data_IF_900396458138
#
_entry.id   IF_900396458138
#
_cell.length_a   1.000
_cell.length_b   1.000
_cell.length_c   1.000
_cell.angle_alpha   90.00
_cell.angle_beta   90.00
_cell.angle_gamma   90.00
#
_symmetry.space_group_name_H-M   'P 1'
#
loop_
_entity.id
_entity.type
_entity.pdbx_description
1 polymer ?
#
# COMPACT_ATOMS: atom_id res chain seq x y z
N UNK A 1 -3.25 3.53 -10.97
CA UNK A 1 -2.96 2.36 -11.78
C UNK A 1 -3.20 2.90 -13.54
N UNK A 2 -2.08 2.13 -14.08
CA UNK A 2 -2.26 2.49 -15.67
C UNK A 2 -3.30 1.31 -16.27
N UNK A 3 -4.02 1.65 -17.12
CA UNK A 3 -5.15 0.65 -17.65
C UNK A 3 -4.32 -0.42 -18.04
N UNK A 4 -4.99 -1.42 -18.38
CA UNK A 4 -4.49 -2.63 -19.18
C UNK A 4 -4.79 -2.85 -20.55
N UNK A 5 -4.28 -2.06 -21.09
CA UNK A 5 -4.34 -1.60 -22.79
C UNK A 5 -3.94 -2.48 -23.27
N UNK A 6 -4.41 -4.27 -23.71
CA UNK A 6 -3.98 -5.13 -24.22
C UNK A 6 -4.61 -4.47 -26.16
N UNK A 7 -3.45 -4.90 -27.02
CA UNK A 7 -4.23 -4.72 -28.59
C UNK A 7 -4.90 -5.96 -28.46
N UNK A 8 -5.21 -6.87 -27.73
CA UNK A 8 -5.87 -8.19 -27.70
C UNK A 8 -7.39 -8.39 -27.05
N UNK A 9 -7.58 -7.28 -26.43
CA UNK A 9 -8.54 -7.27 -25.23
C UNK A 9 -9.81 -6.01 -25.56
N UNK A 10 -10.99 -6.28 -25.66
CA UNK A 10 -11.97 -5.57 -26.13
C UNK A 10 -12.70 -5.05 -24.65
N UNK A 11 -11.59 -4.80 -23.69
CA UNK A 11 -11.81 -4.29 -22.18
C UNK A 11 -12.19 -2.77 -22.38
N UNK A 12 -13.29 -2.20 -22.01
CA UNK A 12 -13.59 -0.99 -21.52
C UNK A 12 -12.60 -0.32 -20.50
N UNK A 13 -12.59 0.63 -20.70
CA UNK A 13 -11.89 1.38 -19.26
C UNK A 13 -12.30 2.65 -19.28
N UNK A 14 -12.79 2.97 -17.76
CA UNK A 14 -13.06 4.38 -17.72
C UNK A 14 -12.05 4.91 -16.50
N UNK A 15 -12.17 5.94 -16.68
CA UNK A 15 -11.09 6.87 -15.70
C UNK A 15 -11.91 7.51 -14.82
N UNK A 16 -12.16 7.24 -13.67
CA UNK A 16 -13.25 8.10 -12.56
C UNK A 16 -12.76 7.42 -11.47
N UNK A 17 -13.49 8.41 -10.32
CA UNK A 17 -13.70 7.72 -8.90
C UNK A 17 -15.19 7.34 -8.53
N UNK A 18 -14.82 5.90 -8.03
CA UNK A 18 -16.43 5.55 -7.41
C UNK A 18 -17.05 6.04 -6.12
N UNK A 19 -17.87 6.62 -6.47
CA UNK A 19 -18.56 7.43 -4.90
C UNK A 19 -19.57 6.98 -4.62
N UNK A 20 -19.93 6.23 -5.45
CA UNK A 20 -21.50 5.37 -4.71
C UNK A 20 -22.23 4.19 -5.63
N UNK A 21 -22.51 2.99 -5.20
CA UNK A 21 -23.05 1.98 -5.89
C UNK A 21 -24.09 1.84 -5.49
N UNK A 22 -25.45 2.05 -6.03
CA UNK A 22 -26.93 1.25 -6.09
C UNK A 22 -27.30 -0.02 -6.43
N UNK A 23 -27.18 -0.71 -5.59
CA UNK A 23 -27.43 -1.94 -5.48
C UNK A 23 -29.22 -2.56 -6.08
N UNK A 24 -30.17 -1.54 -5.92
CA UNK A 24 -31.36 -2.08 -6.63
C UNK A 24 -31.63 -1.77 -8.32
N UNK A 25 -31.05 -0.61 -8.73
CA UNK A 25 -30.98 0.06 -10.06
C UNK A 25 -29.69 -0.63 -10.37
N UNK A 26 -28.73 -1.06 -10.14
CA UNK A 26 -27.77 -2.08 -10.36
C UNK A 26 -26.56 -0.90 -11.18
N UNK A 27 -26.25 0.24 -10.32
CA UNK A 27 -25.56 1.37 -11.13
C UNK A 27 -24.39 1.63 -9.96
N UNK A 28 -23.31 2.08 -10.90
CA UNK A 28 -21.87 2.65 -10.16
C UNK A 28 -22.23 4.40 -10.59
N UNK A 29 -22.38 4.94 -9.19
CA UNK A 29 -21.76 6.81 -9.77
C UNK A 29 -20.34 6.82 -9.66
N UNK A 30 -19.96 7.68 -10.77
CA UNK A 30 -18.35 7.32 -10.88
C UNK A 30 -18.46 9.37 -11.45
N UNK A 31 -17.04 9.64 -10.34
CA UNK A 31 -16.99 10.74 -10.66
C UNK A 31 -15.66 11.21 -11.53
N UNK A 32 -15.89 12.03 -12.81
CA UNK A 32 -14.44 11.84 -13.71
C UNK A 32 -13.06 12.73 -12.86
N UNK A 33 -12.22 11.85 -13.50
CA UNK A 33 -10.57 11.59 -13.00
C UNK A 33 -9.87 11.50 -14.09
N UNK A 34 -9.78 12.29 -15.33
CA UNK A 34 -8.94 12.46 -16.36
C UNK A 34 -8.33 13.69 -16.43
N UNK A 35 -8.80 14.72 -15.54
CA UNK A 35 -8.48 16.07 -15.51
C UNK A 35 -7.63 16.17 -14.31
N UNK A 36 -7.91 14.86 -12.69
CA UNK A 36 -7.05 15.22 -11.54
C UNK A 36 -5.46 15.33 -11.55
N UNK A 37 -5.62 16.46 -10.75
CA UNK A 37 -3.72 16.84 -10.53
C UNK A 37 -3.17 15.23 -9.55
N UNK A 38 -3.83 14.54 -8.77
CA UNK A 38 -3.65 13.64 -7.90
C UNK A 38 -4.02 12.42 -8.88
N UNK A 39 -3.67 12.39 -10.45
CA UNK A 39 -4.52 11.05 -10.66
C UNK A 39 -2.94 9.85 -10.64
N UNK A 40 -2.73 8.64 -9.79
CA UNK A 40 -2.52 7.64 -9.47
C UNK A 40 -1.26 7.82 -8.54
N UNK A 41 -1.47 8.92 -7.60
CA UNK A 41 -1.20 8.65 -6.55
C UNK A 41 -2.35 8.17 -5.39
N UNK A 42 -2.11 7.10 -4.31
CA UNK A 42 -2.56 6.95 -3.72
C UNK A 42 -3.02 7.76 -2.35
N UNK A 43 -4.15 8.03 -2.39
CA UNK A 43 -4.59 8.83 -1.51
C UNK A 43 -4.47 8.53 0.06
N UNK A 44 -3.94 9.50 0.93
CA UNK A 44 -3.91 9.01 2.53
C UNK A 44 -5.38 9.33 3.08
N UNK A 45 -6.03 10.14 2.81
CA UNK A 45 -7.32 10.50 2.91
C UNK A 45 -8.39 10.31 2.15
N UNK A 46 -9.58 10.92 2.56
CA UNK A 46 -10.85 10.58 1.81
C UNK A 46 -10.65 12.25 0.89
N UNK A 47 -10.80 12.51 -0.34
CA UNK A 47 -10.93 13.81 -0.99
C UNK A 47 -11.30 15.24 -0.61
N UNK A 48 -11.74 14.70 0.41
CA UNK A 48 -12.68 16.26 1.35
C UNK A 48 -12.16 16.20 2.72
N UNK A 49 -11.70 15.21 3.61
CA UNK A 49 -11.43 15.41 4.72
C UNK A 49 -9.99 16.55 5.03
N UNK A 50 -10.96 17.21 6.21
CA UNK A 50 -9.87 18.59 6.38
C UNK A 50 -10.19 19.81 5.71
N UNK A 51 -10.84 19.72 4.73
CA UNK A 51 -11.42 20.95 3.76
C UNK A 51 -12.89 21.99 5.18
N UNK A 52 -11.65 23.44 5.13
CA UNK A 52 -12.92 23.99 6.07
C UNK A 52 -13.78 24.72 4.56
N UNK A 53 -15.42 24.97 4.98
CA UNK A 53 -16.33 25.64 3.89
C UNK A 53 -15.38 26.57 3.05
N UNK A 54 -14.40 27.31 3.48
CA UNK A 54 -13.74 28.38 2.96
C UNK A 54 -12.72 27.54 1.75
N UNK A 55 -12.23 26.82 2.32
CA UNK A 55 -11.53 26.18 1.61
C UNK A 55 -12.31 25.23 0.47
N UNK A 56 -13.01 24.66 0.87
CA UNK A 56 -14.44 24.34 -0.13
C UNK A 56 -14.38 25.20 -1.17
N UNK A 57 -14.95 26.48 -1.02
CA UNK A 57 -15.23 27.97 -1.70
C UNK A 57 -13.91 28.03 -2.48
N UNK A 58 -12.66 28.02 -2.16
CA UNK A 58 -11.67 28.37 -2.81
C UNK A 58 -11.31 27.24 -4.08
N UNK A 59 -11.32 26.17 -3.53
CA UNK A 59 -11.50 25.13 -4.26
C UNK A 59 -12.17 25.02 -5.62
N UNK A 60 -13.57 25.54 -5.59
CA UNK A 60 -14.74 25.96 -6.45
C UNK A 60 -14.14 27.29 -7.52
N UNK A 61 -13.22 28.05 -6.54
CA UNK A 61 -13.12 29.19 -7.23
C UNK A 61 -11.77 29.22 -8.15
N UNK A 62 -10.61 28.45 -8.07
CA UNK A 62 -9.37 27.61 -8.37
C UNK A 62 -9.30 26.47 -8.93
N UNK A 63 -10.62 26.24 -9.85
CA UNK A 63 -10.09 25.30 -10.82
C UNK A 63 -9.80 23.90 -10.11
N UNK A 64 -9.75 23.46 -9.29
CA UNK A 64 -10.01 21.62 -9.51
C UNK A 64 -11.33 21.66 -9.75
N UNK A 65 -11.93 21.54 -10.62
CA UNK A 65 -13.50 21.16 -11.23
C UNK A 65 -13.26 19.61 -10.59
N UNK A 66 -14.37 19.45 -9.64
CA UNK A 66 -15.17 17.88 -9.07
C UNK A 66 -15.61 17.19 -10.89
N UNK A 67 -14.94 16.36 -11.16
CA UNK A 67 -15.26 15.90 -12.36
C UNK A 67 -16.46 15.26 -12.87
N UNK A 68 -17.11 15.82 -14.09
CA UNK A 68 -18.81 15.60 -14.47
C UNK A 68 -18.90 14.21 -13.74
N UNK A 69 -20.22 13.57 -12.95
CA UNK A 69 -20.45 12.41 -12.36
C UNK A 69 -21.57 12.06 -13.49
N UNK A 70 -21.39 10.93 -13.76
CA UNK A 70 -22.22 10.07 -14.72
C UNK A 70 -22.35 8.70 -13.70
N UNK A 71 -23.35 7.71 -14.30
CA UNK A 71 -24.13 6.36 -13.48
C UNK A 71 -23.46 5.45 -15.00
N UNK A 72 -22.74 4.56 -14.19
CA UNK A 72 -22.28 3.22 -15.02
C UNK A 72 -23.11 1.75 -14.25
N UNK A 73 -24.22 1.40 -15.79
CA UNK A 73 -24.91 0.51 -15.11
C UNK A 73 -24.12 -1.19 -15.57
N UNK A 74 -24.50 -2.11 -14.58
CA UNK A 74 -23.17 -3.23 -14.65
C UNK A 74 -24.80 -4.85 -14.15
N UNK A 75 -24.50 -5.52 -14.63
CA UNK A 75 -24.85 -6.65 -14.46
C UNK A 75 -24.15 -7.91 -13.49
N UNK A 76 -22.72 -7.49 -13.01
CA UNK A 76 -22.49 -8.23 -12.33
C UNK A 76 -21.45 -7.15 -11.89
N UNK A 77 -20.61 -6.95 -10.54
CA UNK A 77 -19.95 -5.89 -9.83
C UNK A 77 -18.97 -7.03 -8.98
N UNK A 78 -17.51 -6.79 -9.16
CA UNK A 78 -16.61 -7.20 -8.57
C UNK A 78 -15.90 -5.43 -8.18
N UNK A 79 -15.69 -5.41 -6.59
CA UNK A 79 -15.19 -4.57 -5.89
C UNK A 79 -13.67 -4.78 -5.75
N UNK A 80 -12.83 -4.71 -6.20
CA UNK A 80 -11.12 -4.60 -5.90
C UNK A 80 -10.57 -3.61 -5.82
N UNK A 81 -10.90 -2.36 -4.54
CA UNK A 81 -10.56 -1.09 -4.59
C UNK A 81 -9.13 -0.80 -3.77
N UNK A 82 -8.91 -1.91 -2.94
CA UNK A 82 -7.57 -2.16 -2.21
C UNK A 82 -8.12 -1.09 -1.19
N UNK A 83 -6.86 -0.65 -0.29
CA UNK A 83 -6.84 -0.08 1.09
C UNK A 83 -5.95 1.26 0.93
N UNK A 84 -5.84 1.70 1.57
CA UNK A 84 -5.54 3.26 2.11
C UNK A 84 -4.35 3.07 2.86
N UNK A 85 -2.98 3.75 2.74
CA UNK A 85 -2.29 4.25 4.06
C UNK A 85 -2.25 4.89 5.38
N UNK A 86 -2.43 4.17 6.27
CA UNK A 86 -2.79 4.21 7.86
C UNK A 86 -1.52 5.55 8.83
N UNK A 87 -1.81 7.06 9.06
CA UNK A 87 -1.08 7.87 9.58
C UNK A 87 -1.29 7.60 10.69
N UNK A 88 -2.20 6.54 11.40
CA UNK A 88 -2.76 6.64 13.14
C UNK A 88 -3.29 7.82 13.32
N UNK A 89 -3.58 9.16 13.00
CA UNK A 89 -3.51 10.00 13.14
C UNK A 89 -2.27 11.01 13.94
N UNK A 90 -1.20 10.67 13.66
CA UNK A 90 0.16 10.97 13.92
C UNK A 90 0.85 12.52 13.43
N UNK A 91 0.72 13.19 14.46
CA UNK A 91 1.14 14.54 13.08
C UNK A 91 2.31 14.79 12.74
N UNK A 92 1.43 15.59 11.31
CA UNK A 92 2.27 15.58 10.59
C UNK A 92 3.16 14.49 9.49
N UNK A 93 2.85 13.11 10.25
CA UNK A 93 2.90 12.06 8.98
C UNK A 93 2.20 12.40 7.23
N UNK A 94 1.18 12.77 7.63
CA UNK A 94 0.35 13.04 6.89
C UNK A 94 1.13 13.64 5.44
N UNK A 95 1.25 14.88 6.26
CA UNK A 95 1.76 16.05 5.45
C UNK A 95 3.25 15.96 4.97
N UNK A 96 3.79 15.13 5.75
CA UNK A 96 5.50 15.78 5.34
C UNK A 96 5.74 13.85 5.00
N UNK A 97 5.73 12.89 5.67
CA UNK A 97 6.48 11.73 5.21
C UNK A 97 5.91 10.85 3.88
N UNK A 98 7.04 10.51 3.47
CA UNK A 98 6.92 9.65 1.98
C UNK A 98 6.37 8.37 2.07
N UNK A 99 5.27 8.12 1.81
CA UNK A 99 4.85 6.42 1.63
C UNK A 99 5.41 5.63 0.57
N UNK A 100 4.94 4.97 0.48
CA UNK A 100 5.65 3.63 -0.96
C UNK A 100 4.35 3.04 -0.99
N UNK A 101 4.03 3.55 -1.92
CA UNK A 101 2.34 2.74 -2.21
C UNK A 101 2.15 2.74 -3.87
N UNK A 102 2.04 3.83 -4.74
CA UNK A 102 2.64 3.64 -6.12
C UNK A 102 3.78 4.32 -6.86
N UNK A 103 3.48 4.53 -8.19
CA UNK A 103 4.79 5.07 -8.72
C UNK A 103 5.55 6.53 -8.36
N UNK A 104 3.81 7.38 -8.32
CA UNK A 104 4.27 8.86 -7.60
C UNK A 104 5.12 8.69 -6.48
N UNK A 105 5.03 7.90 -5.64
CA UNK A 105 5.66 7.98 -4.09
C UNK A 105 7.17 7.82 -4.63
N UNK A 106 7.08 6.60 -5.02
CA UNK A 106 8.46 6.33 -5.55
C UNK A 106 9.60 7.70 -6.51
N UNK A 107 8.91 7.89 -7.04
CA UNK A 107 9.09 9.23 -7.63
C UNK A 107 9.45 10.26 -6.86
N UNK A 108 8.49 10.55 -5.75
CA UNK A 108 9.11 11.91 -5.10
C UNK A 108 10.06 11.24 -3.62
N UNK A 109 10.57 9.88 -3.36
CA UNK A 109 11.35 9.37 -2.52
C UNK A 109 12.70 9.90 -3.27
N UNK A 110 12.79 9.15 -4.96
CA UNK A 110 13.93 9.69 -5.90
C UNK A 110 14.25 10.97 -5.87
N UNK A 111 13.52 12.30 -5.80
CA UNK A 111 13.97 13.40 -5.95
C UNK A 111 14.08 13.88 -4.38
N UNK A 112 13.73 13.42 -3.13
CA UNK A 112 13.96 14.16 -2.06
C UNK A 112 15.01 13.55 -1.68
N UNK A 113 15.73 12.19 -2.23
CA UNK A 113 17.06 11.81 -1.61
C UNK A 113 18.13 12.25 -2.50
N UNK A 114 17.82 12.76 -3.73
CA UNK A 114 18.64 13.46 -4.22
C UNK A 114 18.72 15.05 -3.77
N UNK A 115 18.00 15.72 -3.29
CA UNK A 115 17.63 16.88 -2.98
C UNK A 115 18.48 16.79 -1.64
N UNK A 116 18.54 15.84 -0.44
CA UNK A 116 19.61 15.73 0.67
C UNK A 116 20.83 15.87 0.02
N UNK A 117 21.14 14.61 -0.63
CA UNK A 117 22.53 14.64 -0.99
C UNK A 117 23.43 16.29 -1.63
N UNK A 118 22.13 16.61 -2.51
CA UNK A 118 22.88 17.94 -3.11
C UNK A 118 22.88 18.71 -2.09
N UNK A 119 22.14 19.48 -1.61
CA UNK A 119 22.06 20.06 -0.15
C UNK A 119 22.88 19.47 0.84
N UNK A 120 23.61 18.41 1.06
CA UNK A 120 24.53 18.17 1.64
C UNK A 120 26.32 18.23 1.26
N UNK A 121 26.22 18.45 -0.03
CA UNK A 121 27.26 18.94 -1.02
C UNK A 121 27.64 20.21 -0.97
N UNK A 122 26.56 21.18 -1.15
CA UNK A 122 26.54 22.53 -1.01
C UNK A 122 27.86 23.04 0.35
N UNK A 123 28.96 23.90 0.23
CA UNK A 123 30.02 24.23 1.06
C UNK A 123 29.39 25.07 2.04
N UNK A 124 28.53 25.61 2.13
CA UNK A 124 27.43 26.18 3.04
C UNK A 124 26.88 25.34 3.63
N UNK A 125 26.45 24.11 3.49
CA UNK A 125 26.15 23.35 4.55
C UNK A 125 27.09 22.84 5.58
N UNK A 126 26.66 22.99 7.27
CA UNK A 126 27.50 22.44 8.03
C UNK A 126 27.40 21.52 8.42
N UNK A 127 28.00 20.93 9.07
CA UNK A 127 28.08 19.01 9.39
C UNK A 127 26.66 18.48 10.53
N UNK A 128 26.66 19.17 11.36
CA UNK A 128 25.22 18.67 12.16
C UNK A 128 24.25 18.97 11.32
N UNK A 129 23.80 19.14 10.39
CA UNK A 129 23.14 19.92 9.12
C UNK A 129 22.97 18.39 7.77
N UNK A 130 24.17 18.08 8.02
CA UNK A 130 24.59 16.97 7.01
C UNK A 130 24.05 16.02 7.49
N UNK A 131 24.46 15.82 9.15
CA UNK A 131 23.82 14.38 9.68
C UNK A 131 22.74 14.29 9.62
N UNK A 132 22.36 15.25 9.91
CA UNK A 132 20.09 15.14 9.79
C UNK A 132 19.84 14.95 8.49
N UNK A 133 20.38 15.89 7.53
CA UNK A 133 19.38 15.67 6.29
C UNK A 133 20.14 14.67 5.16
N UNK A 134 21.00 13.42 6.01
CA UNK A 134 21.13 12.08 5.48
C UNK A 134 21.32 11.18 6.61
N UNK A 135 20.53 11.24 7.28
CA UNK A 135 19.63 10.31 7.93
C UNK A 135 17.98 10.14 7.69
N UNK A 136 17.79 8.96 6.98
CA UNK A 136 17.05 8.45 6.51
C UNK A 136 16.04 7.30 7.44
N UNK A 137 14.82 7.94 7.66
CA UNK A 137 14.18 6.80 8.90
C UNK A 137 13.31 6.28 7.88
N UNK A 138 12.88 5.07 8.00
CA UNK A 138 12.00 4.30 7.37
C UNK A 138 10.88 3.36 8.95
N UNK A 139 9.73 4.12 8.64
CA UNK A 139 8.68 3.58 9.67
C UNK A 139 8.12 1.92 8.98
N UNK A 140 8.48 1.45 9.85
CA UNK A 140 7.60 -0.32 9.65
C UNK A 140 8.82 -1.02 8.99
N UNK A 141 8.85 -2.22 10.01
CA UNK A 141 10.07 -3.71 9.66
C UNK A 141 9.12 -4.89 9.05
N UNK A 142 7.94 -4.33 8.53
CA UNK A 142 7.22 -5.16 7.61
C UNK A 142 8.39 -5.56 6.08
N UNK A 143 8.27 -6.11 5.35
CA UNK A 143 8.79 -6.77 3.94
C UNK A 143 9.16 -5.30 2.78
N UNK A 144 7.84 -4.62 3.24
CA UNK A 144 8.36 -3.47 2.12
C UNK A 144 9.65 -2.17 2.91
N UNK A 145 9.35 -2.21 3.99
CA UNK A 145 10.40 -1.17 5.16
C UNK A 145 11.60 -2.01 4.88
N UNK A 146 11.78 -2.87 5.12
CA UNK A 146 12.43 -3.69 5.03
C UNK A 146 13.28 -3.68 3.77
N UNK A 147 13.23 -4.19 2.59
CA UNK A 147 13.33 -4.26 1.36
C UNK A 147 13.48 -2.72 0.82
N UNK A 148 12.83 -1.38 0.94
CA UNK A 148 13.17 -0.41 0.75
C UNK A 148 14.24 0.01 1.91
N UNK A 149 14.64 -0.49 2.51
CA UNK A 149 15.73 0.19 3.75
C UNK A 149 17.16 -0.57 3.06
N UNK A 150 16.93 -1.57 2.59
CA UNK A 150 18.36 -2.86 2.15
C UNK A 150 18.54 -1.66 0.16
N UNK A 151 17.62 -1.55 -0.48
CA UNK A 151 17.51 -0.76 -1.67
C UNK A 151 17.97 0.42 -1.63
N UNK A 152 17.79 1.10 -0.77
CA UNK A 152 18.44 2.64 -0.22
C UNK A 152 19.90 2.33 -0.05
N UNK A 153 20.53 1.42 1.02
CA UNK A 153 21.63 1.04 1.43
C UNK A 153 22.34 0.44 0.53
N UNK A 154 21.86 -0.11 -0.70
CA UNK A 154 22.75 -0.13 -1.98
C UNK A 154 22.88 0.64 -2.99
N UNK A 155 21.88 1.89 -2.99
CA UNK A 155 21.79 3.03 -3.87
C UNK A 155 22.52 3.68 -3.06
N UNK A 156 23.21 3.81 -1.71
CA UNK A 156 23.95 5.08 -1.26
C UNK A 156 25.15 4.32 -1.46
N UNK A 157 25.39 3.24 -1.09
CA UNK A 157 27.44 2.38 -1.11
C UNK A 157 27.59 2.20 -2.52
N UNK A 158 26.92 2.20 -2.91
CA UNK A 158 27.26 1.46 -4.37
C UNK A 158 27.32 2.34 -5.39
N UNK A 159 26.33 3.05 -5.59
CA UNK A 159 26.30 4.50 -6.59
C UNK A 159 26.51 5.89 -5.99
N UNK A 160 25.94 6.12 -4.80
CA UNK A 160 25.64 7.90 -4.22
C UNK A 160 27.34 7.89 -3.66
N UNK A 161 28.07 6.77 -3.26
CA UNK A 161 29.76 6.91 -2.98
C UNK A 161 30.36 7.10 -3.92
N UNK A 162 30.12 6.52 -4.96
CA UNK A 162 31.31 7.38 -6.29
C UNK A 162 30.94 8.80 -6.53
N UNK A 163 29.87 9.09 -6.30
CA UNK A 163 29.51 10.51 -7.04
C UNK A 163 29.67 11.65 -5.55
N UNK A 164 29.49 11.51 -4.31
CA UNK A 164 29.56 11.68 -2.92
C UNK A 164 30.44 11.10 -1.79
N UNK A 165 31.44 10.80 -2.42
CA UNK A 165 32.43 9.88 -1.15
C UNK A 165 32.22 10.65 0.20
N UNK A 166 32.98 12.18 0.41
CA UNK A 166 32.87 12.64 1.22
C UNK A 166 31.34 12.46 2.18
N UNK A 167 30.55 12.69 1.42
CA UNK A 167 29.26 12.13 2.39
C UNK A 167 28.79 11.07 2.99
N UNK A 168 29.37 9.95 2.52
CA UNK A 168 28.56 8.58 2.83
C UNK A 168 28.88 8.51 4.23
N UNK A 169 29.58 9.55 5.27
CA UNK A 169 30.34 9.29 6.58
C UNK A 169 29.33 9.65 7.31
N UNK A 170 28.39 10.38 7.16
CA UNK A 170 27.25 11.24 7.67
C UNK A 170 25.65 10.28 7.28
N UNK A 171 26.07 9.34 6.04
CA UNK A 171 24.52 8.89 5.72
C UNK A 171 24.62 7.77 6.93
N UNK A 172 22.89 7.32 7.44
CA UNK A 172 21.99 6.93 8.31
C UNK A 172 21.06 6.17 7.85
N UNK A 173 20.85 5.14 8.06
CA UNK A 173 19.17 4.27 7.98
C UNK A 173 19.22 4.25 9.15
N UNK A 174 17.72 4.33 9.79
CA UNK A 174 16.79 3.99 11.09
C UNK A 174 15.70 3.09 10.70
N UNK A 175 15.75 1.98 10.78
CA UNK A 175 14.38 1.33 10.75
C UNK A 175 13.55 1.58 12.21
N UNK A 176 12.31 1.74 12.07
CA UNK A 176 11.71 1.75 13.52
C UNK A 176 10.21 0.99 13.20
N UNK A 177 9.94 0.25 13.99
CA UNK A 177 8.88 -0.47 14.09
C UNK A 177 8.60 -0.84 16.04
N UNK A 178 6.93 -0.38 15.99
CA UNK A 178 6.56 -0.57 17.27
C UNK A 178 6.51 -2.23 17.79
N UNK A 179 6.66 -3.13 17.13
CA UNK A 179 6.23 -4.46 17.18
C UNK A 179 8.12 -4.26 17.97
N UNK A 180 7.79 -6.00 18.81
CA UNK A 180 9.09 -6.23 19.47
C UNK A 180 10.23 -6.64 18.49
N UNK A 181 9.56 -7.27 17.18
CA UNK A 181 10.93 -7.57 16.13
C UNK A 181 10.35 -7.50 14.52
N UNK A 182 10.90 -7.03 14.00
CA UNK A 182 11.07 -6.79 12.71
C UNK A 182 10.22 -8.34 11.64
N UNK A 183 10.16 -8.31 10.30
CA UNK A 183 9.41 -9.36 9.58
C UNK A 183 8.80 -10.42 10.29
N UNK A 184 7.75 -10.06 11.44
CA UNK A 184 7.22 -10.89 12.36
C UNK A 184 6.45 -12.03 12.03
N UNK A 185 5.98 -11.66 10.62
CA UNK A 185 5.64 -12.84 9.68
C UNK A 185 6.54 -14.01 8.65
N UNK A 186 7.47 -14.19 9.69
CA UNK A 186 8.85 -14.85 8.72
C UNK A 186 9.51 -15.99 10.27
N UNK A 187 9.34 -17.03 9.89
CA UNK A 187 9.88 -17.84 10.97
C UNK A 187 11.33 -17.24 11.94
N UNK A 188 11.29 -17.37 12.91
CA UNK A 188 11.99 -17.03 14.11
C UNK A 188 13.94 -16.51 13.97
N UNK A 189 14.10 -17.58 13.06
CA UNK A 189 15.30 -17.66 12.40
C UNK A 189 15.85 -16.74 11.16
N UNK A 190 15.14 -16.40 10.60
CA UNK A 190 15.10 -15.83 9.26
C UNK A 190 15.11 -14.60 9.78
N UNK A 191 13.63 -14.10 10.87
CA UNK A 191 13.98 -12.71 11.29
C UNK A 191 15.54 -12.51 11.71
N UNK A 192 16.00 -13.25 12.85
CA UNK A 192 17.26 -13.27 13.71
C UNK A 192 18.36 -13.14 12.19
N UNK A 193 18.53 -13.71 11.00
CA UNK A 193 19.48 -13.69 10.37
C UNK A 193 18.76 -12.34 9.92
N UNK A 194 18.31 -11.87 9.18
CA UNK A 194 18.21 -10.31 8.74
C UNK A 194 18.68 -9.28 9.68
N UNK A 195 18.18 -9.49 10.81
CA UNK A 195 18.80 -8.42 11.60
C UNK A 195 19.90 -8.39 11.94
N UNK A 196 20.87 -9.31 11.90
CA UNK A 196 21.88 -9.75 12.12
C UNK A 196 22.65 -9.25 10.67
N UNK A 197 21.76 -9.03 9.53
CA UNK A 197 22.62 -8.85 8.32
C UNK A 197 22.42 -7.60 8.22
N UNK A 198 21.53 -6.67 8.89
CA UNK A 198 21.21 -5.29 9.14
C UNK A 198 22.10 -4.44 9.44
N UNK A 199 22.66 -5.40 10.77
CA UNK A 199 23.34 -4.80 12.02
C UNK A 199 24.93 -4.51 10.97
N UNK A 200 25.40 -5.74 10.57
CA UNK A 200 26.86 -5.92 9.61
C UNK A 200 26.36 -4.93 8.76
N UNK A 201 25.31 -4.34 8.16
CA UNK A 201 25.49 -3.05 6.90
C UNK A 201 25.48 -1.82 7.62
N UNK A 202 25.02 -1.51 8.92
CA UNK A 202 25.29 0.05 9.78
C UNK A 202 24.14 0.26 9.16
N UNK A 203 22.86 -0.30 9.14
CA UNK A 203 21.59 0.19 9.42
C UNK A 203 20.81 -0.10 10.38
N UNK A 204 20.40 0.73 11.02
CA UNK A 204 20.10 0.73 12.68
C UNK A 204 18.20 0.27 12.42
N UNK A 205 18.10 -0.97 13.44
CA UNK A 205 16.76 -1.37 13.64
C UNK A 205 16.29 -1.10 15.09
N UNK A 206 15.56 -0.31 15.38
CA UNK A 206 14.63 0.20 16.67
C UNK A 206 13.05 -0.48 16.62
N UNK A 207 13.42 -1.72 17.66
CA UNK A 207 11.98 -2.05 17.67
C UNK A 207 11.21 -1.57 19.10
N UNK A 208 9.73 -1.92 19.01
CA UNK A 208 9.21 -1.02 20.30
C UNK A 208 9.48 0.59 20.51
N UNK A 209 9.44 0.87 19.33
CA UNK A 209 9.62 1.95 18.97
C UNK A 209 8.26 3.10 18.47
N UNK A 210 7.58 3.59 19.40
CA UNK A 210 6.38 4.97 18.28
C UNK A 210 6.59 6.18 17.92
N UNK A 211 6.48 6.26 16.72
CA UNK A 211 6.08 7.43 16.08
C UNK A 211 5.48 8.77 17.01
N UNK A 212 5.75 9.73 17.09
CA UNK A 212 4.95 10.60 18.20
C UNK A 212 4.74 11.72 17.13
N UNK A 213 5.39 12.51 16.22
CA UNK A 213 5.31 13.48 15.69
C UNK A 213 6.31 13.37 14.41
N UNK A 214 5.86 14.06 13.11
CA UNK A 214 6.99 14.46 12.08
C UNK A 214 7.25 15.86 11.67
N UNK A 215 8.00 16.68 12.40
CA UNK A 215 7.99 18.23 12.10
C UNK A 215 8.67 19.03 11.24
N UNK A 216 8.05 19.78 10.40
CA UNK A 216 9.33 20.76 9.71
C UNK A 216 10.39 20.71 10.24
N UNK A 217 11.67 21.27 9.57
CA UNK A 217 12.53 22.20 9.83
C UNK A 217 13.47 20.73 11.02
N UNK A 218 14.68 20.77 11.71
CA UNK A 218 15.39 19.84 12.29
C UNK A 218 16.07 21.11 13.42
N UNK A 219 16.13 19.93 14.61
CA UNK A 219 15.83 20.28 16.03
C UNK A 219 17.00 21.25 16.32
N UNK A 220 17.93 21.35 16.08
CA UNK A 220 18.95 22.56 16.41
C UNK A 220 19.44 23.77 14.97
N UNK A 221 18.30 23.25 14.31
CA UNK A 221 18.60 24.39 13.54
C UNK A 221 17.40 25.84 13.67
N UNK A 222 18.01 27.11 13.82
CA UNK A 222 17.16 28.03 14.10
C UNK A 222 15.70 28.14 12.76
N UNK A 223 15.02 28.42 12.96
CA UNK A 223 13.31 28.74 12.31
C UNK A 223 13.57 29.65 11.74
N UNK A 224 14.13 29.41 10.35
CA UNK A 224 14.35 30.51 8.71
C UNK A 224 13.43 29.97 7.79
N UNK A 225 12.80 30.99 6.71
CA UNK A 225 12.55 30.26 5.74
C UNK A 225 12.82 29.05 5.27
N UNK A 226 14.22 28.90 4.96
CA UNK A 226 14.55 27.55 4.41
C UNK A 226 14.41 26.45 5.23
N UNK A 227 14.69 26.46 6.74
CA UNK A 227 14.93 25.08 7.30
C UNK A 227 14.20 24.77 7.82
N UNK A 228 12.57 24.92 6.78
CA UNK A 228 11.26 24.29 6.85
C UNK A 228 11.58 23.15 5.36
N UNK A 229 12.39 23.19 4.58
CA UNK A 229 12.91 22.82 3.44
C UNK A 229 13.68 21.91 3.65
N UNK A 230 14.83 22.17 4.88
CA UNK A 230 16.15 21.48 4.47
C UNK A 230 15.10 19.42 4.93
N UNK A 231 14.73 19.74 6.17
CA UNK A 231 14.82 18.38 6.89
C UNK A 231 13.40 18.30 7.54
N UNK A 232 13.02 17.54 8.48
CA UNK A 232 12.39 17.18 9.26
C UNK A 232 12.79 16.54 10.66
N UNK A 233 12.03 17.18 11.81
CA UNK A 233 11.99 16.46 13.28
C UNK A 233 11.19 15.64 13.41
N UNK A 234 12.05 14.33 13.44
CA UNK A 234 10.96 13.34 14.19
C UNK A 234 10.87 12.71 15.66
N UNK A 235 9.91 12.97 15.94
CA UNK A 235 9.90 12.41 17.49
C UNK A 235 9.35 11.04 17.75
N UNK A 236 10.28 10.61 18.66
CA UNK A 236 9.79 8.85 18.99
C UNK A 236 10.15 8.79 20.32
N UNK A 237 8.96 7.68 20.90
CA UNK A 237 8.84 8.00 21.99
C UNK A 237 10.06 7.24 23.11
N UNK A 238 10.00 8.04 24.00
CA UNK A 238 11.32 8.02 25.16
C UNK A 238 12.81 8.01 24.07
N UNK A 239 12.84 8.83 23.14
CA UNK A 239 13.88 9.23 22.39
C UNK A 239 14.40 10.61 22.23
N UNK A 240 15.56 10.91 22.22
CA UNK A 240 15.47 12.19 22.02
C UNK A 240 15.20 12.39 20.72
N UNK A 241 14.66 14.07 20.07
CA UNK A 241 14.05 14.19 18.85
C UNK A 241 15.58 14.27 17.69
N UNK A 242 14.76 13.88 16.44
CA UNK A 242 16.08 13.55 15.57
C UNK A 242 15.94 14.17 14.85
N UNK A 243 17.14 14.95 13.91
CA UNK A 243 16.61 15.38 12.44
C UNK A 243 16.56 14.23 11.40
N UNK A 244 15.86 14.45 10.37
CA UNK A 244 15.57 13.45 9.68
C UNK A 244 15.88 14.21 7.92
N UNK A 245 16.31 13.72 6.98
CA UNK A 245 16.18 14.41 5.44
C UNK A 245 14.92 13.78 4.83
N UNK A 246 14.58 12.33 5.25
CA UNK A 246 13.51 11.85 4.57
C UNK A 246 12.58 10.88 5.54
N UNK A 247 11.47 10.56 5.95
CA UNK A 247 11.03 9.82 7.11
C UNK A 247 10.11 9.42 5.69
N UNK A 248 10.26 7.58 5.34
CA UNK A 248 9.39 7.02 4.82
C UNK A 248 8.27 6.06 5.47
N UNK A 249 7.56 6.27 5.02
CA UNK A 249 5.76 5.93 6.01
C UNK A 249 5.50 4.05 5.35
N UNK A 250 5.82 3.35 5.66
CA UNK A 250 5.25 2.25 5.18
C UNK A 250 4.90 0.85 6.27
N UNK A 251 4.33 1.38 7.05
CA UNK A 251 3.05 0.70 8.08
C UNK A 251 1.77 1.13 8.26
N UNK A 252 1.21 0.19 8.24
CA UNK A 252 -0.35 0.69 8.43
C UNK A 252 -1.41 0.77 6.86
N UNK A 253 -2.32 -0.26 7.01
CA UNK A 253 -3.17 0.04 6.14
C UNK A 253 -4.94 0.08 7.06
N UNK A 254 -5.40 1.39 6.03
CA UNK A 254 -7.04 1.64 6.56
C UNK A 254 -7.42 0.92 5.91
N UNK A 255 -8.88 0.89 5.41
CA UNK A 255 -10.07 0.44 4.66
C UNK A 255 -10.31 1.69 3.74
N UNK A 256 -10.56 1.78 2.74
CA UNK A 256 -10.74 2.78 1.48
C UNK A 256 -12.22 3.23 1.88
N UNK A 257 -12.26 4.68 2.43
CA UNK A 257 -13.32 5.76 2.15
C UNK A 257 -14.03 5.37 2.00
N UNK A 258 -14.10 5.19 -0.01
CA UNK A 258 -15.33 4.46 -0.85
C UNK A 258 -16.11 3.35 0.11
N UNK A 259 -15.72 2.48 0.55
CA UNK A 259 -15.89 1.15 1.13
C UNK A 259 -17.13 1.83 2.31
N UNK A 260 -16.05 3.06 3.58
CA UNK A 260 -17.08 3.23 4.45
C UNK A 260 -18.11 4.31 4.25
N UNK A 261 -18.19 4.65 3.14
CA UNK A 261 -19.26 6.09 2.64
C UNK A 261 -20.06 5.59 2.02
N UNK A 262 -19.85 4.80 0.57
CA UNK A 262 -20.87 3.86 -0.60
C UNK A 262 -21.45 3.08 -0.01
N UNK A 263 -20.77 2.00 0.89
CA UNK A 263 -20.93 0.71 0.96
C UNK A 263 -21.69 0.41 2.34
N UNK A 264 -21.84 1.17 3.08
CA UNK A 264 -22.20 0.93 4.49
C UNK A 264 -23.67 0.50 4.69
N UNK A 265 -24.71 1.71 4.25
CA UNK A 265 -25.85 1.14 4.63
C UNK A 265 -26.72 0.76 3.11
N UNK A 266 -27.63 -0.09 2.79
CA UNK A 266 -28.47 -0.35 1.58
C UNK A 266 -29.43 0.38 1.94
N UNK A 267 -29.42 1.60 1.40
CA UNK A 267 -30.68 2.31 0.98
C UNK A 267 -32.05 1.96 0.32
N UNK A 268 -32.29 1.12 -0.47
CA UNK A 268 -33.28 0.23 -0.80
C UNK A 268 -33.01 -0.94 -1.43
N UNK A 269 -33.48 -1.70 -0.80
CA UNK A 269 -33.65 -2.96 -0.48
C UNK A 269 -34.02 -3.72 -2.01
N UNK A 270 -32.69 -4.73 -2.37
CA UNK A 270 -33.07 -5.06 -3.85
C UNK A 270 -33.30 -6.55 -4.12
N UNK A 271 -34.70 -7.09 -3.74
CA UNK A 271 -35.04 -8.13 -3.55
C UNK A 271 -34.25 -9.37 -4.76
N UNK A 272 -34.30 -9.11 -6.03
CA UNK A 272 -33.94 -9.42 -6.91
C UNK A 272 -32.20 -9.98 -6.79
N UNK A 273 -31.86 -9.62 -6.15
CA UNK A 273 -30.16 -9.53 -5.71
C UNK A 273 -29.90 -10.46 -4.36
N UNK A 274 -30.95 -10.38 -3.32
CA UNK A 274 -30.72 -11.52 -2.37
C UNK A 274 -30.62 -12.60 -2.20
N UNK A 275 -29.97 -13.30 -1.79
CA UNK A 275 -30.26 -14.61 -1.35
C UNK A 275 -29.67 -14.96 -0.43
N UNK A 276 -30.88 -15.19 0.77
CA UNK A 276 -31.00 -15.93 2.01
C UNK A 276 -30.61 -17.24 1.87
N UNK A 277 -29.76 -17.51 3.17
CA UNK A 277 -29.35 -18.51 3.33
C UNK A 277 -30.80 -19.15 4.00
N UNK A 278 -31.53 -18.93 5.32
CA UNK A 278 -32.40 -19.27 6.06
C UNK A 278 -33.74 -18.26 5.54
N UNK A 279 -34.95 -18.77 6.00
CA UNK A 279 -36.02 -18.15 6.22
C UNK A 279 -36.02 -16.22 7.17
N UNK A 280 -36.20 -15.44 5.94
CA UNK A 280 -36.45 -14.05 6.65
C UNK A 280 -37.78 -13.29 7.17
N UNK A 281 -38.48 -13.30 8.04
CA UNK A 281 -39.73 -12.91 8.29
C UNK A 281 -38.95 -11.16 7.70
N UNK A 282 -40.36 -10.51 6.92
CA UNK A 282 -40.54 -9.54 7.09
C UNK A 282 -39.20 -8.73 6.50
N UNK A 283 -38.27 -9.16 5.34
CA UNK A 283 -36.99 -9.07 5.06
C UNK A 283 -37.12 -7.75 3.93
N UNK A 284 -38.26 -6.95 3.81
CA UNK A 284 -38.32 -6.12 3.12
C UNK A 284 -38.62 -4.84 3.73
N UNK A 285 -38.96 -5.13 5.26
CA UNK A 285 -39.34 -3.64 6.34
C UNK A 285 -38.38 -4.02 7.18
N UNK A 286 -36.70 -4.70 7.01
CA UNK A 286 -35.59 -4.76 7.95
C UNK A 286 -34.94 -3.33 6.86
N UNK A 287 -34.04 -2.85 7.87
CA UNK A 287 -32.57 -1.89 7.30
C UNK A 287 -31.69 -2.98 7.50
N UNK A 288 -31.27 -2.93 6.19
CA UNK A 288 -30.00 -3.84 5.85
C UNK A 288 -29.05 -3.12 5.50
N UNK A 289 -27.44 -3.82 5.71
CA UNK A 289 -26.41 -3.17 5.67
C UNK A 289 -25.12 -4.03 5.12
N UNK A 290 -24.23 -3.77 4.60
CA UNK A 290 -22.90 -4.77 3.65
C UNK A 290 -22.42 -5.06 5.21
N UNK A 291 -22.04 -6.79 5.50
CA UNK A 291 -21.69 -6.88 6.57
C UNK A 291 -19.99 -6.41 6.39
N UNK A 292 -18.99 -5.73 7.01
CA UNK A 292 -17.84 -5.40 7.35
C UNK A 292 -17.22 -6.08 8.76
N UNK A 293 -15.90 -6.48 8.10
CA UNK A 293 -15.06 -6.72 9.57
C UNK A 293 -15.29 -6.14 10.66
N UNK A 294 -15.47 -6.06 11.88
CA UNK A 294 -15.26 -5.12 13.12
C UNK A 294 -14.20 -4.44 13.53
N UNK A 295 -13.18 -4.97 12.98
CA UNK A 295 -11.52 -4.70 13.01
C UNK A 295 -11.09 -4.24 12.02
N UNK A 296 -11.39 -4.28 10.91
CA UNK A 296 -10.60 -3.49 9.41
C UNK A 296 -11.26 -3.33 8.47
N UNK A 297 -12.88 -3.32 9.23
CA UNK A 297 -14.07 -2.08 8.38
C UNK A 297 -13.75 -3.06 6.86
N UNK A 298 -13.42 -3.94 6.34
CA UNK A 298 -12.75 -5.17 5.09
C UNK A 298 -15.13 -5.37 4.68
N UNK A 299 -14.96 -5.20 3.30
CA UNK A 299 -16.01 -6.01 2.90
C UNK A 299 -16.25 -7.69 3.55
N UNK A 300 -17.08 -8.21 3.99
CA UNK A 300 -17.12 -9.62 4.15
C UNK A 300 -17.82 -10.36 3.25
N UNK A 301 -17.32 -11.51 3.00
CA UNK A 301 -17.62 -12.27 1.62
C UNK A 301 -17.85 -13.93 2.41
N UNK A 302 -18.49 -14.26 1.65
CA UNK A 302 -18.97 -16.14 1.62
C UNK A 302 -17.30 -16.61 1.08
N UNK A 303 -17.75 -17.95 1.14
CA UNK A 303 -16.36 -19.11 0.38
C UNK A 303 -16.30 -18.84 -0.79
N UNK A 304 -17.35 -18.08 -1.39
CA UNK A 304 -17.31 -17.78 -3.19
C UNK A 304 -17.35 -16.04 -3.47
N UNK A 305 -16.85 -15.57 -2.68
CA UNK A 305 -16.24 -14.06 -2.54
C UNK A 305 -17.55 -13.59 -3.01
N UNK A 306 -18.99 -13.44 -2.72
CA UNK A 306 -20.13 -12.97 -2.51
C UNK A 306 -20.07 -12.08 -1.55
N UNK A 307 -20.71 -10.77 -1.23
CA UNK A 307 -20.76 -10.03 -0.35
C UNK A 307 -21.99 -10.25 0.45
N UNK A 308 -21.58 -10.35 1.68
CA UNK A 308 -22.44 -10.31 2.48
C UNK A 308 -23.43 -9.56 3.15
N UNK A 309 -24.61 -9.64 3.65
CA UNK A 309 -25.67 -8.76 3.85
C UNK A 309 -26.06 -8.64 5.58
N UNK A 310 -26.46 -8.33 6.52
CA UNK A 310 -27.03 -8.22 7.49
C UNK A 310 -27.93 -7.31 7.87
N UNK A 311 -28.94 -7.68 8.53
CA UNK A 311 -30.35 -6.62 8.98
C UNK A 311 -30.04 -5.98 10.24
N UNK A 312 -29.88 -4.79 10.67
CA UNK A 312 -30.09 -4.37 11.82
C UNK A 312 -30.52 -5.12 13.18
N UNK A 313 -29.72 -4.73 13.95
CA UNK A 313 -30.03 -5.65 15.47
C UNK A 313 -29.82 -7.40 15.30
N UNK A 314 -29.20 -7.39 14.29
CA UNK A 314 -29.08 -9.10 14.15
C UNK A 314 -27.54 -9.13 14.54
N UNK A 315 -27.62 -10.14 15.71
CA UNK A 315 -26.00 -10.47 16.17
C UNK A 315 -25.26 -11.27 15.70
N UNK A 316 -24.84 -11.25 14.57
CA UNK A 316 -23.42 -11.34 13.88
C UNK A 316 -23.96 -13.00 12.83
N UNK A 317 -25.23 -13.70 13.07
CA UNK A 317 -24.94 -14.96 12.08
C UNK A 317 -25.74 -14.59 10.56
N UNK A 318 -24.88 -15.37 9.87
CA UNK A 318 -24.92 -14.99 8.43
C UNK A 318 -26.55 -15.32 8.01
N UNK A 319 -26.97 -14.03 7.69
CA UNK A 319 -28.54 -14.19 6.84
C UNK A 319 -28.76 -14.34 5.68
N UNK A 320 -27.98 -13.75 4.31
CA UNK A 320 -28.00 -13.28 3.27
C UNK A 320 -26.76 -13.00 2.71
N UNK A 321 -26.89 -13.18 1.65
CA UNK A 321 -25.37 -12.71 0.73
C UNK A 321 -26.17 -12.09 -1.10
N UNK A 322 -24.97 -10.51 -1.88
CA UNK A 322 -25.42 -10.41 -3.18
C UNK A 322 -25.54 -11.57 -3.85
N UNK A 323 -26.56 -11.33 -5.21
CA UNK A 323 -26.06 -12.40 -6.24
C UNK A 323 -24.75 -12.32 -6.93
N UNK A 324 -24.77 -11.05 -7.05
CA UNK A 324 -24.00 -10.65 -8.68
C UNK A 324 -22.97 -9.41 -7.83
N UNK A 325 -22.93 -9.37 -7.06
CA UNK A 325 -21.86 -8.39 -6.17
C UNK A 325 -20.26 -8.93 -5.66
N UNK A 326 -19.31 -9.30 -5.71
CA UNK A 326 -18.45 -9.82 -5.38
C UNK A 326 -17.44 -8.75 -4.68
N UNK A 327 -16.63 -9.04 -3.93
CA UNK A 327 -14.96 -8.18 -3.30
C UNK A 327 -13.93 -8.61 -3.11
N UNK A 328 -12.80 -8.76 -3.95
CA UNK A 328 -11.21 -9.29 -3.89
C UNK A 328 -10.37 -8.38 -2.99
N UNK A 329 -9.29 -9.09 -2.70
CA UNK A 329 -8.13 -7.89 -2.19
C UNK A 329 -8.68 -7.63 -1.10
N UNK A 330 -7.52 -6.44 -0.68
CA UNK A 330 -7.53 -6.09 0.33
C UNK A 330 -8.69 -5.14 1.05
N UNK A 331 -9.54 -4.57 0.28
CA UNK A 331 -11.17 -4.18 0.77
C UNK A 331 -11.89 -5.36 1.32
N UNK A 332 -11.50 -6.68 1.36
CA UNK A 332 -12.72 -8.04 1.41
C UNK A 332 -11.30 -9.15 2.31
N UNK A 333 -12.96 -9.53 3.26
CA UNK A 333 -12.30 -11.08 4.10
C UNK A 333 -13.29 -11.58 3.28
N UNK A 334 -13.15 -12.99 3.96
CA UNK A 334 -14.21 -14.14 3.60
C UNK A 334 -14.69 -14.62 5.25
N UNK A 335 -15.78 -14.40 5.37
CA UNK A 335 -15.83 -14.74 6.69
C UNK A 335 -15.11 -16.18 7.15
N UNK A 336 -15.03 -16.12 8.52
CA UNK A 336 -14.54 -16.87 9.57
C UNK A 336 -12.99 -16.86 9.13
N UNK A 337 -12.27 -16.82 7.42
CA UNK A 337 -10.82 -16.90 7.55
C UNK A 337 -10.19 -15.60 7.40
N UNK A 338 -9.01 -15.53 8.29
CA UNK A 338 -8.10 -14.56 8.14
C UNK A 338 -7.21 -15.02 7.01
N UNK A 339 -7.39 -14.38 6.10
CA UNK A 339 -5.99 -14.47 4.73
C UNK A 339 -5.19 -12.79 4.89
N UNK A 340 -3.99 -13.12 5.08
CA UNK A 340 -3.12 -11.76 4.69
C UNK A 340 -3.52 -11.00 3.67
N UNK A 341 -3.36 -9.53 3.88
CA UNK A 341 -3.74 -8.58 2.79
C UNK A 341 -2.56 -8.61 2.34
N UNK A 342 -2.23 -9.55 1.01
CA UNK A 342 -1.32 -9.85 0.06
C UNK A 342 -1.38 -9.64 -1.56
N UNK A 343 -0.68 -9.07 -2.03
CA UNK A 343 -0.93 -9.85 -3.46
C UNK A 343 -1.12 -11.22 -4.20
N UNK A 344 -0.46 -11.98 -3.37
CA UNK A 344 -0.44 -13.45 -3.59
C UNK A 344 -2.46 -14.02 -3.08
N UNK A 345 -2.84 -13.70 -2.57
CA UNK A 345 -4.47 -13.25 -1.90
C UNK A 345 -5.18 -12.65 -3.24
N UNK A 346 -4.89 -11.95 -2.85
CA UNK A 346 -5.58 -10.83 -4.75
C UNK A 346 -5.68 -11.39 -5.64
N UNK A 347 -4.47 -11.79 -6.29
CA UNK A 347 -4.24 -12.17 -7.49
C UNK A 347 -5.01 -13.83 -7.56
N UNK A 348 -5.05 -14.77 -6.51
CA UNK A 348 -5.87 -16.04 -6.33
C UNK A 348 -7.42 -16.11 -6.08
N UNK A 349 -7.69 -14.89 -5.78
CA UNK A 349 -9.03 -14.31 -5.72
C UNK A 349 -9.52 -14.31 -7.07
N UNK A 350 -8.67 -13.40 -7.71
CA UNK A 350 -8.93 -13.14 -8.86
C UNK A 350 -9.20 -14.08 -10.13
N UNK A 351 -8.17 -14.92 -9.80
CA UNK A 351 -8.17 -16.17 -11.21
C UNK A 351 -8.97 -17.06 -10.85
N UNK A 352 -9.16 -17.19 -9.35
CA UNK A 352 -10.77 -18.07 -9.31
C UNK A 352 -12.12 -18.05 -9.42
N UNK A 353 -12.03 -16.50 -9.11
CA UNK A 353 -13.59 -15.91 -9.16
C UNK A 353 -13.53 -15.68 -10.51
N UNK A 354 -12.62 -15.39 -11.86
CA UNK A 354 -12.70 -15.24 -12.83
C UNK A 354 -13.04 -16.79 -13.40
N UNK A 355 -12.74 -17.99 -13.27
CA UNK A 355 -12.69 -18.67 -13.40
C UNK A 355 -14.38 -19.60 -13.13
N UNK A 356 -14.40 -19.33 -12.13
CA UNK A 356 -16.28 -19.41 -11.53
C UNK A 356 -17.03 -18.53 -12.41
N UNK A 357 -17.00 -17.75 -12.74
CA UNK A 357 -17.75 -17.02 -13.49
C UNK A 357 -17.84 -16.95 -15.34
N UNK A 358 -16.58 -17.47 -15.78
CA UNK A 358 -16.47 -18.48 -17.08
C UNK A 358 -17.54 -19.31 -17.28
N UNK A 359 -17.37 -20.00 -16.14
CA UNK A 359 -17.86 -22.04 -15.97
C UNK A 359 -19.60 -21.48 -15.41
N UNK A 360 -19.96 -20.50 -14.68
CA UNK A 360 -21.19 -20.27 -14.42
C UNK A 360 -20.80 -21.26 -13.19
N UNK A 361 -20.27 -21.59 -12.08
CA UNK A 361 -19.84 -22.37 -11.46
C UNK A 361 -19.90 -21.84 -10.25
N UNK A 362 -20.56 -20.59 -9.86
CA UNK A 362 -21.31 -20.13 -8.88
C UNK A 362 -22.31 -20.51 -7.53
N UNK A 363 -22.73 -21.33 -8.18
CA UNK A 363 -23.95 -22.11 -7.80
C UNK A 363 -23.75 -23.28 -7.19
N UNK A 364 -22.68 -23.89 -7.86
CA UNK A 364 -21.92 -25.39 -7.40
C UNK A 364 -21.38 -25.37 -5.84
N UNK A 365 -20.64 -26.26 -5.93
CA UNK A 365 -19.77 -26.78 -4.62
C UNK A 365 -18.33 -26.66 -4.48
N UNK A 366 -17.82 -25.76 -5.71
CA UNK A 366 -16.73 -24.89 -5.62
C UNK A 366 -16.56 -24.17 -4.68
N UNK A 367 -15.53 -23.85 -4.04
CA UNK A 367 -15.18 -22.78 -2.90
C UNK A 367 -14.09 -22.30 -3.11
N UNK A 368 -13.68 -20.70 -2.62
CA UNK A 368 -11.89 -20.61 -2.81
C UNK A 368 -11.11 -21.28 -1.65
N UNK A 369 -10.11 -21.80 -2.22
CA UNK A 369 -9.07 -21.58 -0.99
C UNK A 369 -8.23 -21.29 -1.22
N UNK A 370 -7.29 -20.56 -0.49
CA UNK A 370 -6.05 -19.69 -0.49
C UNK A 370 -4.91 -20.90 -0.19
N UNK A 371 -3.70 -20.77 -1.45
CA UNK A 371 -3.17 -21.76 -0.65
C UNK A 371 -1.60 -20.84 -0.63
N UNK A 372 -0.93 -20.58 0.00
CA UNK A 372 0.21 -20.34 0.81
C UNK A 372 1.49 -21.08 -0.21
N UNK A 373 1.82 -19.92 -1.08
CA UNK A 373 3.22 -20.20 -1.72
C UNK A 373 4.47 -19.73 -1.04
N UNK A 374 4.37 -19.07 0.29
CA UNK A 374 5.08 -18.59 1.13
C UNK A 374 5.65 -17.13 0.79
N UNK A 375 6.64 -16.95 1.31
CA UNK A 375 7.01 -15.40 1.75
C UNK A 375 8.31 -14.94 1.25
N UNK A 376 8.90 -14.12 0.97
CA UNK A 376 10.39 -13.72 0.51
C UNK A 376 10.51 -12.03 0.81
N UNK A 377 11.78 -11.37 1.33
CA UNK A 377 12.23 -9.96 1.13
C UNK A 377 13.58 -10.49 1.05
N UNK A 378 14.37 -9.08 0.45
CA UNK A 378 14.92 -8.88 -0.27
C UNK A 378 15.90 -8.26 1.11
N UNK A 379 16.94 -8.64 1.16
CA UNK A 379 18.11 -7.62 2.17
C UNK A 379 19.42 -7.11 1.93
N UNK A 380 19.10 -7.18 0.80
CA UNK A 380 20.53 -6.14 -0.18
C UNK A 380 21.56 -6.58 0.18
N UNK A 381 22.29 -6.09 -0.80
CA UNK A 381 23.70 -6.89 -1.07
C UNK A 381 23.87 -8.16 -1.94
N UNK A 382 22.63 -8.68 -2.55
CA UNK A 382 22.52 -9.82 -3.30
C UNK A 382 22.01 -11.08 -2.08
N UNK A 383 21.47 -10.40 -1.04
CA UNK A 383 20.92 -11.24 -0.26
C UNK A 383 19.92 -11.31 0.54
N UNK A 384 18.77 -12.19 0.32
CA UNK A 384 17.71 -12.25 0.82
C UNK A 384 17.05 -13.37 1.78
N UNK A 385 15.84 -13.84 2.01
CA UNK A 385 15.03 -14.49 3.05
C UNK A 385 13.97 -14.97 2.23
N UNK A 386 13.49 -16.57 2.23
CA UNK A 386 12.38 -17.13 1.64
C UNK A 386 11.90 -18.35 2.73
N UNK A 387 10.75 -17.56 2.84
CA UNK A 387 9.90 -19.26 3.35
C UNK A 387 8.97 -19.95 3.30
N UNK A 388 9.34 -21.13 2.56
CA UNK A 388 8.40 -22.09 1.93
C UNK A 388 7.01 -22.04 1.95
N UNK A 389 5.78 -21.86 1.56
CA UNK A 389 4.28 -22.22 2.29
C UNK A 389 4.63 -23.69 2.23
N UNK A 390 3.48 -24.45 2.57
CA UNK A 390 3.08 -25.58 2.66
C UNK A 390 4.12 -27.24 2.86
N UNK A 391 5.57 -26.92 3.15
CA UNK A 391 6.75 -27.58 3.68
C UNK A 391 7.48 -27.37 2.53
N UNK A 392 7.23 -26.14 2.07
CA UNK A 392 8.88 -26.01 0.64
C UNK A 392 10.23 -25.54 1.43
N UNK A 393 10.11 -25.65 2.72
CA UNK A 393 11.31 -24.98 3.70
C UNK A 393 11.73 -23.26 3.54
N UNK A 394 12.72 -23.19 4.62
CA UNK A 394 13.36 -22.39 4.25
C UNK A 394 14.91 -22.18 3.77
N UNK A 395 14.76 -20.88 3.10
CA UNK A 395 15.85 -20.77 2.48
C UNK A 395 16.79 -18.97 2.63
N UNK A 396 17.69 -18.91 2.92
CA UNK A 396 18.86 -17.33 3.46
C UNK A 396 19.62 -17.34 2.48
N UNK A 397 19.85 -15.94 2.21
CA UNK A 397 21.54 -15.78 1.46
C UNK A 397 21.55 -15.23 0.16
N UNK A 398 22.57 -15.41 -0.31
CA UNK A 398 22.57 -15.54 -2.14
C UNK A 398 21.54 -16.56 -2.68
N UNK A 399 21.44 -17.50 -1.97
CA UNK A 399 20.34 -18.77 -2.76
C UNK A 399 19.06 -17.95 -2.89
N UNK A 400 18.43 -17.83 -1.32
CA UNK A 400 17.44 -16.96 -1.42
C UNK A 400 17.26 -15.85 -2.42
N UNK A 401 17.95 -15.14 -2.87
CA UNK A 401 18.55 -13.68 -3.44
C UNK A 401 17.92 -14.26 -5.21
N UNK A 402 18.58 -15.22 -5.48
CA UNK A 402 18.49 -16.17 -6.69
C UNK A 402 16.97 -16.72 -7.11
N UNK A 403 16.59 -17.25 -5.94
CA UNK A 403 15.19 -17.74 -5.91
C UNK A 403 13.87 -16.49 -5.95
N UNK A 404 14.23 -15.20 -5.01
CA UNK A 404 13.53 -13.88 -5.21
C UNK A 404 13.37 -13.90 -6.66
N UNK A 405 14.55 -13.12 -7.19
CA UNK A 405 14.95 -12.78 -8.45
C UNK A 405 13.66 -13.44 -9.53
N UNK A 406 14.05 -14.81 -9.62
CA UNK A 406 13.41 -16.07 -10.46
C UNK A 406 11.75 -15.59 -9.97
N UNK A 407 10.98 -15.52 -9.37
CA UNK A 407 9.76 -15.75 -8.57
C UNK A 407 9.43 -14.25 -8.94
N UNK A 408 10.02 -13.35 -8.95
CA UNK A 408 9.35 -11.94 -9.47
C UNK A 408 9.45 -11.40 -10.75
N UNK A 409 10.37 -12.29 -11.29
CA UNK A 409 10.52 -12.40 -12.64
C UNK A 409 9.31 -13.34 -13.55
N UNK A 410 9.04 -14.34 -12.86
CA UNK A 410 7.99 -15.01 -12.94
C UNK A 410 6.86 -14.57 -12.96
N UNK A 411 6.34 -13.97 -11.92
CA UNK A 411 5.22 -13.15 -11.66
C UNK A 411 4.92 -11.87 -12.18
N UNK A 412 5.85 -11.45 -13.10
CA UNK A 412 5.65 -10.11 -14.16
C UNK A 412 4.46 -10.67 -15.07
N UNK A 413 3.62 -9.37 -14.64
CA UNK A 413 2.57 -9.70 -15.67
C UNK A 413 2.47 -9.36 -17.18
N UNK A 414 3.25 -8.69 -17.54
CA UNK A 414 3.48 -8.50 -18.89
C UNK A 414 5.04 -8.90 -19.68
N UNK A 415 4.36 -9.31 -20.86
CA UNK A 415 6.18 -9.63 -21.51
C UNK A 415 6.79 -8.94 -21.76
N UNK A 416 6.67 -7.63 -21.82
CA UNK A 416 7.25 -6.28 -22.23
C UNK A 416 7.95 -6.60 -21.01
N UNK A 417 7.56 -6.26 -19.39
CA UNK A 417 8.51 -6.19 -18.37
C UNK A 417 9.66 -7.61 -18.40
N UNK A 418 9.19 -8.66 -18.57
CA UNK A 418 9.46 -9.96 -18.44
C UNK A 418 10.73 -9.69 -19.34
N UNK A 419 11.23 -8.92 -20.37
CA UNK A 419 12.18 -8.47 -21.10
C UNK A 419 12.80 -7.05 -20.80
N UNK A 420 12.24 -6.47 -20.41
CA UNK A 420 12.87 -4.88 -19.68
C UNK A 420 13.66 -5.61 -18.15
N UNK A 421 12.53 -6.32 -17.57
CA UNK A 421 13.27 -5.92 -16.29
C UNK A 421 14.81 -7.10 -16.02
N UNK A 422 15.03 -8.04 -16.72
CA UNK A 422 16.30 -8.53 -17.05
C UNK A 422 17.40 -7.58 -17.58
N UNK A 423 16.92 -6.88 -18.50
CA UNK A 423 17.95 -6.08 -19.18
C UNK A 423 18.37 -4.93 -18.38
N UNK A 424 17.09 -3.78 -17.36
CA UNK A 424 17.58 -3.47 -16.40
C UNK A 424 18.24 -3.90 -15.46
N UNK A 425 17.98 -4.99 -14.99
CA UNK A 425 19.24 -5.97 -14.53
C UNK A 425 20.29 -5.84 -14.02
N UNK A 426 20.71 -5.95 -15.91
CA UNK A 426 22.02 -5.98 -16.45
C UNK A 426 22.70 -4.50 -16.55
N UNK A 427 21.95 -3.87 -17.19
CA UNK A 427 22.29 -2.17 -17.35
C UNK A 427 22.52 -1.83 -16.08
N UNK A 428 22.01 -1.97 -15.14
CA UNK A 428 22.39 -1.20 -13.55
C UNK A 428 23.50 -2.39 -12.70
N UNK A 429 23.47 -3.22 -13.30
CA UNK A 429 24.79 -4.36 -13.12
C UNK A 429 25.97 -4.01 -13.65
N UNK A 430 26.35 -3.70 -15.12
CA UNK A 430 26.99 -2.83 -15.97
C UNK A 430 27.42 -1.61 -15.60
N UNK A 431 26.73 -0.36 -15.62
CA UNK A 431 26.66 1.05 -15.61
C UNK A 431 26.42 1.31 -14.39
N UNK A 432 26.00 0.83 -13.15
CA UNK A 432 25.09 1.23 -12.28
C UNK A 432 23.52 2.02 -12.29
N UNK A 433 23.28 2.34 -11.10
CA UNK A 433 21.96 2.48 -11.09
C UNK A 433 21.54 3.87 -11.94
N UNK A 434 20.08 3.94 -12.63
CA UNK A 434 20.05 5.08 -12.92
C UNK A 434 19.35 6.74 -12.08
N UNK A 435 20.36 7.69 -11.72
CA UNK A 435 20.63 8.52 -10.87
C UNK A 435 20.02 10.05 -11.33
N UNK A 436 19.60 10.10 -12.50
CA UNK A 436 19.43 11.16 -13.08
C UNK A 436 18.48 12.09 -12.20
N UNK A 437 17.85 13.29 -12.57
CA UNK A 437 16.30 13.64 -12.03
C UNK A 437 15.72 13.55 -13.01
N UNK A 438 15.60 13.20 -14.27
CA UNK A 438 14.85 13.27 -15.52
C UNK A 438 14.60 11.89 -16.21
#
# INVERSE_FOLDING_TARGET
MEPIRSRRNKASFVQGWAENVDLFNKTVTIEEAVADSNQGRALTTSRDDGKNEEQLRTDISTKSRSGQRFDLSYDKLIIGVGCYNQTYNIPGVKEHANFLKDVGDARSIRKRLLECFETAALPTTPNNVRESILHFAVVGGGPTGIEFSAELHDLIHQDMAKMYPELIKFTKITIYDVGDKVLSQFDEKLGDFAMSHFSRSGIDIKTSRQIRSLEPGLPDVEPDMMSGRLGYTLKVAGEADRGVGMCIWSTGLMMNPFIQKALTAIRRFPPDEVIFKDKVEDALQLQWHIKQNPRTGAIVTNDRLRVLITPDGAHGEMKAHLRDVFAIGDCSSIENQNHPATAQVASQKARWLARALNKDDLHGDNRFMFKNLGIMAYLGNMSAIFEGGNGMGNVSGRAAWVLWRGAYLAKSISWRNRVLIPMYWFLNWTFGRDISRF
#
